data_IF_680821213714
#
_entry.id   IF_680821213714
#
_cell.length_a   1.000
_cell.length_b   1.000
_cell.length_c   1.000
_cell.angle_alpha   90.00
_cell.angle_beta   90.00
_cell.angle_gamma   90.00
#
_symmetry.space_group_name_H-M   'P 1'
#
loop_
_entity.id
_entity.type
_entity.pdbx_description
1 polymer ?
#
# COMPACT_ATOMS: atom_id res chain seq x y z
N UNK A 1 29.05 -44.51 27.06
CA UNK A 1 28.80 -43.71 28.00
C UNK A 1 28.85 -42.87 28.66
N UNK A 2 29.10 -41.36 28.42
CA UNK A 2 29.60 -40.53 29.46
C UNK A 2 28.43 -39.10 28.69
N UNK A 3 27.43 -39.28 29.24
CA UNK A 3 26.40 -37.60 28.39
C UNK A 3 27.52 -36.39 29.93
N UNK A 4 28.36 -35.98 29.50
CA UNK A 4 28.25 -34.29 30.14
C UNK A 4 29.04 -33.38 29.02
N UNK A 5 28.75 -33.26 27.14
CA UNK A 5 29.43 -32.41 26.88
C UNK A 5 28.59 -30.94 27.29
N UNK A 6 29.22 -30.50 28.45
CA UNK A 6 29.02 -29.17 28.73
C UNK A 6 29.47 -28.40 27.73
N UNK A 7 28.37 -27.60 26.99
CA UNK A 7 28.74 -26.28 26.05
C UNK A 7 29.19 -25.46 26.60
N UNK A 8 30.57 -25.61 27.20
CA UNK A 8 31.30 -24.12 27.71
C UNK A 8 32.02 -23.91 26.73
N UNK A 9 31.12 -22.28 26.59
CA UNK A 9 32.19 -21.54 25.15
C UNK A 9 33.64 -21.46 25.57
N UNK A 10 34.48 -21.51 24.86
CA UNK A 10 35.72 -21.61 25.13
C UNK A 10 36.29 -20.76 25.70
N UNK A 11 35.99 -19.71 25.82
CA UNK A 11 36.19 -18.10 26.51
C UNK A 11 36.13 -18.49 28.14
N UNK A 12 35.55 -19.60 28.78
CA UNK A 12 35.35 -20.11 29.74
C UNK A 12 36.24 -21.42 30.44
N UNK A 13 36.91 -21.88 29.63
CA UNK A 13 37.85 -22.83 30.39
C UNK A 13 39.34 -22.14 30.52
N UNK A 14 39.67 -22.89 31.65
CA UNK A 14 40.55 -22.39 32.05
C UNK A 14 42.23 -22.42 30.87
N UNK A 15 42.84 -21.71 31.35
CA UNK A 15 44.17 -21.51 31.03
C UNK A 15 45.07 -22.80 30.01
N UNK A 16 44.85 -23.67 30.66
CA UNK A 16 46.01 -25.25 30.44
C UNK A 16 44.83 -25.63 29.61
N UNK A 17 43.24 -25.68 29.62
CA UNK A 17 42.72 -26.51 28.56
C UNK A 17 42.36 -25.69 27.68
N UNK A 18 42.01 -24.39 27.46
CA UNK A 18 41.95 -23.00 26.27
C UNK A 18 43.21 -23.79 25.50
N UNK A 19 44.35 -23.62 25.83
CA UNK A 19 45.87 -24.03 24.82
C UNK A 19 45.68 -25.28 24.27
N UNK A 20 45.18 -26.33 24.71
CA UNK A 20 44.92 -27.84 24.30
C UNK A 20 43.80 -27.95 23.27
N UNK A 21 42.68 -27.22 23.72
CA UNK A 21 41.97 -26.62 22.67
C UNK A 21 41.68 -26.41 21.15
N UNK A 22 43.00 -25.20 21.43
CA UNK A 22 43.76 -24.42 20.21
C UNK A 22 44.68 -25.31 19.33
N UNK A 23 45.53 -26.23 20.40
CA UNK A 23 46.11 -27.21 19.50
C UNK A 23 45.08 -28.19 18.50
N UNK A 24 44.31 -28.52 19.75
CA UNK A 24 43.29 -29.67 18.60
C UNK A 24 42.53 -29.16 17.18
N UNK A 25 42.16 -28.09 17.59
CA UNK A 25 41.36 -27.02 16.40
C UNK A 25 42.99 -27.25 15.21
N UNK A 26 43.93 -26.89 15.56
CA UNK A 26 44.77 -26.45 14.65
C UNK A 26 45.79 -27.71 13.85
N UNK A 27 45.28 -29.20 14.96
CA UNK A 27 45.64 -30.28 14.24
C UNK A 27 44.47 -30.86 13.61
N UNK A 28 43.25 -29.81 13.27
CA UNK A 28 42.50 -30.66 12.05
C UNK A 28 41.12 -31.19 13.17
N UNK A 29 41.25 -31.87 14.29
CA UNK A 29 40.97 -32.97 14.85
C UNK A 29 39.59 -32.73 15.87
N UNK A 30 38.97 -30.72 15.78
CA UNK A 30 38.08 -30.56 15.91
C UNK A 30 37.50 -29.62 15.35
N UNK A 31 36.26 -30.01 14.81
CA UNK A 31 35.36 -29.15 13.45
C UNK A 31 34.55 -28.05 13.75
N UNK A 32 34.13 -27.65 15.14
CA UNK A 32 33.55 -26.70 15.18
C UNK A 32 33.20 -25.79 16.69
N UNK A 33 33.58 -24.68 16.10
CA UNK A 33 34.16 -23.85 17.37
C UNK A 33 32.53 -23.04 17.44
N UNK A 34 31.63 -23.28 16.95
CA UNK A 34 30.45 -23.00 17.06
C UNK A 34 28.86 -23.36 17.69
N UNK A 35 28.70 -23.08 18.48
CA UNK A 35 27.77 -23.16 20.09
C UNK A 35 26.95 -22.87 19.00
N UNK A 36 25.40 -23.57 18.63
CA UNK A 36 24.44 -23.25 17.95
C UNK A 36 23.94 -22.23 18.69
N UNK A 37 23.32 -20.96 18.01
CA UNK A 37 22.86 -19.75 18.93
C UNK A 37 21.76 -20.01 19.40
N UNK A 38 21.99 -20.60 20.55
CA UNK A 38 20.16 -20.20 21.97
C UNK A 38 19.36 -19.39 21.36
N UNK A 39 17.98 -19.52 20.24
CA UNK A 39 16.94 -19.13 19.97
C UNK A 39 16.62 -18.10 21.11
N UNK A 40 16.97 -16.72 21.86
CA UNK A 40 16.18 -16.11 22.49
C UNK A 40 14.57 -15.96 21.91
N UNK A 41 13.87 -16.64 22.56
CA UNK A 41 12.37 -15.88 22.41
C UNK A 41 11.84 -15.43 22.52
N UNK A 42 11.80 -14.20 22.10
CA UNK A 42 11.33 -13.25 21.50
C UNK A 42 9.99 -13.01 22.19
N UNK A 43 9.86 -12.08 23.11
CA UNK A 43 8.48 -11.97 24.15
C UNK A 43 7.67 -11.08 22.89
N UNK A 44 7.95 -10.71 21.72
CA UNK A 44 7.14 -9.63 21.10
C UNK A 44 6.00 -10.65 20.10
N UNK A 45 4.98 -10.54 20.19
CA UNK A 45 3.65 -10.92 20.48
C UNK A 45 3.13 -10.59 19.05
N UNK A 46 2.76 -11.04 18.14
CA UNK A 46 2.11 -10.16 17.65
C UNK A 46 0.66 -10.39 17.65
N UNK A 47 -0.18 -8.78 17.60
CA UNK A 47 -1.78 -8.73 18.45
C UNK A 47 -2.17 -9.71 17.70
N UNK A 48 -3.54 -10.27 17.47
CA UNK A 48 -4.49 -11.01 16.94
C UNK A 48 -4.93 -10.17 15.82
N UNK A 49 -4.64 -8.49 15.89
CA UNK A 49 -5.30 -7.65 14.99
C UNK A 49 -5.26 -7.94 13.10
N UNK A 50 -6.14 -7.90 12.55
CA UNK A 50 -6.12 -8.44 11.00
C UNK A 50 -4.93 -7.17 10.44
N UNK A 51 -3.93 -7.57 9.98
CA UNK A 51 -3.31 -6.29 9.13
C UNK A 51 -3.42 -6.48 8.10
N UNK A 52 -4.42 -6.90 7.44
CA UNK A 52 -5.08 -6.29 5.84
C UNK A 52 -5.91 -5.11 6.38
N UNK A 53 -5.80 -4.27 5.06
CA UNK A 53 -6.27 -3.53 4.33
C UNK A 53 -7.81 -3.88 4.28
N UNK A 54 -9.04 -3.31 5.28
CA UNK A 54 -10.18 -3.12 5.47
C UNK A 54 -10.42 -3.19 3.82
N UNK A 55 -10.12 -2.53 3.09
CA UNK A 55 -10.35 -2.82 1.18
C UNK A 55 -9.79 -3.01 0.89
N UNK A 56 -9.09 -4.24 0.20
CA UNK A 56 -8.35 -4.65 -0.52
C UNK A 56 -8.50 -4.35 -1.94
N UNK A 57 -9.61 -4.32 -2.45
CA UNK A 57 -10.12 -4.22 -3.58
C UNK A 57 -11.40 -3.02 -3.89
N UNK A 58 -11.13 -1.71 -3.47
CA UNK A 58 -11.65 -1.28 -4.16
C UNK A 58 -11.92 -0.65 -5.45
N UNK A 59 -12.84 -0.65 -6.34
CA UNK A 59 -13.71 -0.58 -7.37
C UNK A 59 -14.37 0.48 -7.19
N UNK A 60 -14.50 1.37 -8.26
CA UNK A 60 -15.49 2.38 -8.51
C UNK A 60 -15.82 2.55 -10.13
N UNK A 61 -17.48 2.53 -10.81
CA UNK A 61 -17.84 2.65 -11.80
C UNK A 61 -18.45 3.56 -11.85
N UNK A 62 -18.68 4.48 -12.77
CA UNK A 62 -19.88 5.52 -12.22
C UNK A 62 -21.20 4.95 -12.60
N UNK A 63 -21.79 5.12 -11.76
CA UNK A 63 -23.31 3.93 -11.90
C UNK A 63 -24.27 4.69 -13.02
N UNK A 64 -25.15 3.84 -13.50
CA UNK A 64 -26.18 4.20 -14.75
C UNK A 64 -26.96 5.72 -14.48
N UNK A 65 -27.15 5.57 -12.87
CA UNK A 65 -28.19 6.89 -12.53
C UNK A 65 -27.72 8.19 -12.67
N UNK A 66 -26.30 8.15 -12.75
CA UNK A 66 -25.55 9.11 -13.12
C UNK A 66 -26.18 10.04 -14.42
N UNK A 67 -25.88 10.96 -15.21
CA UNK A 67 -25.87 11.67 -15.97
C UNK A 67 -24.58 11.10 -17.14
N UNK A 68 -24.32 11.22 -18.20
CA UNK A 68 -23.19 10.34 -18.88
C UNK A 68 -22.87 11.98 -18.76
N UNK A 69 -21.38 11.59 -18.95
CA UNK A 69 -20.54 12.55 -18.93
C UNK A 69 -20.06 13.14 -20.79
N UNK A 70 -20.26 14.29 -20.64
CA UNK A 70 -20.31 14.35 -22.52
C UNK A 70 -19.08 15.48 -22.25
N UNK A 71 -18.18 15.66 -23.76
CA UNK A 71 -17.22 16.36 -24.06
C UNK A 71 -15.97 15.34 -23.25
N UNK A 72 -15.33 16.84 -22.96
CA UNK A 72 -13.42 16.38 -22.44
C UNK A 72 -13.77 15.57 -21.31
N UNK A 73 -14.57 15.51 -20.66
CA UNK A 73 -14.48 14.53 -19.59
C UNK A 73 -15.10 12.99 -19.71
N UNK A 74 -16.33 13.02 -20.69
CA UNK A 74 -16.58 11.66 -21.13
C UNK A 74 -15.18 11.21 -22.12
N UNK A 75 -14.67 11.96 -22.86
CA UNK A 75 -13.83 11.58 -23.50
C UNK A 75 -12.57 10.67 -22.55
N UNK A 76 -12.13 11.29 -21.25
CA UNK A 76 -10.91 10.89 -20.78
C UNK A 76 -11.48 9.77 -19.64
N UNK A 77 -13.29 9.84 -19.35
CA UNK A 77 -13.84 8.86 -18.69
C UNK A 77 -13.33 7.22 -19.67
N UNK A 78 -14.01 7.40 -20.89
CA UNK A 78 -13.89 6.18 -21.88
C UNK A 78 -12.45 5.72 -21.79
N UNK A 79 -11.27 6.82 -21.53
CA UNK A 79 -9.92 6.39 -21.98
C UNK A 79 -9.72 5.28 -20.82
N UNK A 80 -10.09 5.64 -19.72
CA UNK A 80 -10.00 5.06 -18.44
C UNK A 80 -10.86 3.58 -18.00
N UNK A 81 -12.10 3.49 -18.38
CA UNK A 81 -12.88 2.41 -18.41
C UNK A 81 -13.48 2.05 -19.22
N UNK A 82 -13.43 0.86 -19.66
CA UNK A 82 -14.18 0.43 -20.92
C UNK A 82 -15.23 -0.45 -20.51
N UNK A 83 -16.26 -0.38 -20.72
CA UNK A 83 -17.55 -0.94 -21.00
C UNK A 83 -17.27 -2.21 -22.06
N UNK A 84 -17.47 -3.50 -21.69
CA UNK A 84 -17.43 -4.68 -22.54
C UNK A 84 -18.96 -4.48 -23.24
N UNK A 85 -18.52 -4.80 -24.82
CA UNK A 85 -20.55 -4.88 -25.62
C UNK A 85 -21.58 -5.80 -25.30
N UNK A 86 -20.25 -7.38 -25.27
CA UNK A 86 -21.45 -8.43 -24.98
C UNK A 86 -22.03 -8.49 -23.40
N UNK A 87 -21.30 -8.41 -22.38
CA UNK A 87 -21.54 -9.18 -21.20
C UNK A 87 -21.94 -7.68 -20.63
N UNK A 88 -21.87 -6.47 -20.92
CA UNK A 88 -21.82 -5.34 -20.32
C UNK A 88 -21.24 -4.77 -19.36
N UNK A 89 -19.95 -5.83 -18.91
CA UNK A 89 -19.29 -5.40 -17.69
C UNK A 89 -18.31 -4.80 -17.64
N UNK A 90 -18.04 -3.54 -16.89
CA UNK A 90 -17.30 -2.26 -16.41
C UNK A 90 -15.89 -2.90 -16.14
N UNK A 91 -14.79 -2.59 -16.36
CA UNK A 91 -13.57 -2.63 -16.52
C UNK A 91 -12.55 -1.81 -16.53
N UNK A 92 -11.68 -1.75 -16.01
CA UNK A 92 -10.26 -0.45 -16.36
C UNK A 92 -10.02 -0.81 -17.18
N UNK A 93 -9.90 0.11 -18.19
CA UNK A 93 -8.85 0.27 -19.09
C UNK A 93 -7.64 0.22 -19.45
N UNK A 94 -7.40 1.18 -18.58
CA UNK A 94 -6.10 1.61 -17.98
C UNK A 94 -5.90 1.55 -16.50
N UNK A 95 -4.51 0.99 -16.19
CA UNK A 95 -4.35 1.51 -15.03
C UNK A 95 -3.06 2.40 -14.49
N UNK A 96 -3.92 3.75 -13.69
CA UNK A 96 -3.39 4.73 -13.57
C UNK A 96 -2.13 4.57 -12.81
N UNK A 97 -2.08 3.85 -11.45
CA UNK A 97 -1.07 3.64 -10.64
C UNK A 97 0.58 3.29 -11.49
N UNK A 98 0.40 2.62 -12.36
CA UNK A 98 1.38 1.65 -13.76
C UNK A 98 1.87 3.25 -14.51
N UNK A 99 1.22 3.95 -14.92
CA UNK A 99 1.41 5.09 -15.29
C UNK A 99 3.29 5.49 -15.65
N UNK A 100 3.52 6.01 -17.02
CA UNK A 100 4.85 6.14 -16.77
C UNK A 100 5.54 7.55 -15.84
N UNK A 101 4.63 8.51 -15.72
CA UNK A 101 4.24 9.74 -14.71
C UNK A 101 4.64 8.68 -13.71
N UNK A 102 3.92 8.08 -13.05
CA UNK A 102 4.51 7.96 -11.53
C UNK A 102 5.58 6.88 -11.31
N UNK A 103 6.12 5.95 -12.39
CA UNK A 103 7.38 5.42 -12.52
C UNK A 103 8.60 6.29 -12.69
N UNK A 104 8.30 7.40 -13.56
CA UNK A 104 9.55 8.26 -13.93
C UNK A 104 9.45 9.72 -12.08
N UNK A 105 8.58 9.71 -11.94
CA UNK A 105 8.15 10.85 -10.69
C UNK A 105 8.36 10.50 -9.73
N UNK A 106 8.93 9.15 -9.27
CA UNK A 106 8.70 8.11 -8.02
C UNK A 106 9.79 8.72 -7.08
N UNK A 107 11.10 9.15 -7.79
CA UNK A 107 12.02 10.28 -6.90
C UNK A 107 12.03 11.85 -6.24
N UNK A 108 10.88 12.29 -7.65
CA UNK A 108 10.90 13.67 -7.28
C UNK A 108 9.39 13.62 -6.02
N UNK A 109 8.79 12.54 -5.70
CA UNK A 109 7.57 12.17 -5.00
C UNK A 109 8.11 11.94 -3.85
N UNK A 110 9.78 11.51 -3.55
CA UNK A 110 10.33 10.86 -2.26
C UNK A 110 9.95 9.51 -2.22
N UNK A 111 9.83 9.15 -3.24
CA UNK A 111 9.49 7.59 -3.10
C UNK A 111 11.03 6.55 -3.66
N UNK A 112 11.08 5.71 -2.67
CA UNK A 112 12.44 4.47 -3.14
C UNK A 112 11.60 3.51 -4.42
N UNK A 113 10.48 2.87 -3.69
CA UNK A 113 10.15 1.48 -4.57
C UNK A 113 8.64 2.43 -4.87
N UNK A 114 7.76 1.48 -5.68
CA UNK A 114 6.33 1.54 -6.45
C UNK A 114 5.46 2.12 -5.48
N UNK A 115 4.48 1.92 -5.69
CA UNK A 115 3.08 1.69 -5.28
C UNK A 115 2.86 0.03 -4.65
N UNK A 116 2.76 -0.05 -3.04
CA UNK A 116 2.02 -1.58 -3.25
C UNK A 116 0.73 -1.98 -3.92
N UNK A 117 0.29 -2.78 -4.31
CA UNK A 117 -0.47 -3.42 -4.89
C UNK A 117 -1.93 -3.22 -3.71
N UNK A 118 -2.13 -2.59 -2.94
CA UNK A 118 -3.27 -2.13 -2.20
C UNK A 118 -3.52 -0.56 -2.38
N UNK A 119 -2.54 -0.07 -2.72
CA UNK A 119 -2.49 1.82 -2.44
C UNK A 119 -2.70 1.75 -4.45
N UNK A 120 -2.19 0.83 -5.17
CA UNK A 120 -2.29 1.09 -7.08
C UNK A 120 -3.95 0.65 -6.83
N UNK A 121 -4.30 0.00 -6.57
CA UNK A 121 -5.61 -0.64 -6.76
C UNK A 121 -6.75 0.48 -6.06
N UNK A 122 -6.23 1.27 -5.23
CA UNK A 122 -7.28 2.61 -4.67
C UNK A 122 -7.05 3.35 -5.81
N UNK A 123 -5.78 3.48 -6.04
CA UNK A 123 -5.42 4.84 -6.83
C UNK A 123 -6.27 4.55 -8.15
N UNK A 124 -6.40 3.84 -8.56
CA UNK A 124 -6.88 3.29 -10.17
C UNK A 124 -8.73 3.19 -9.64
N UNK A 125 -9.18 2.96 -8.61
CA UNK A 125 -10.21 3.16 -8.27
C UNK A 125 -11.01 4.77 -7.99
N UNK A 126 -9.79 5.91 -7.38
CA UNK A 126 -9.92 7.21 -7.15
C UNK A 126 -9.85 7.95 -8.49
N UNK A 127 -9.44 7.77 -9.56
CA UNK A 127 -9.64 7.99 -10.92
C UNK A 127 -10.88 8.15 -11.75
N UNK A 128 -11.52 7.38 -11.66
CA UNK A 128 -12.98 7.37 -12.50
C UNK A 128 -14.13 8.05 -11.42
N UNK A 129 -13.39 8.32 -10.47
CA UNK A 129 -14.32 9.10 -9.35
C UNK A 129 -14.32 10.54 -9.50
N UNK A 130 -12.93 10.93 -9.81
CA UNK A 130 -11.97 12.20 -9.25
C UNK A 130 -12.59 12.95 -11.13
N UNK A 131 -12.38 12.24 -12.07
CA UNK A 131 -13.06 12.29 -13.57
C UNK A 131 -14.91 13.06 -13.16
N UNK A 132 -15.45 11.47 -12.93
CA UNK A 132 -17.21 11.88 -12.81
C UNK A 132 -17.65 13.02 -11.98
N UNK A 133 -17.28 13.73 -10.81
CA UNK A 133 -17.45 14.37 -10.24
C UNK A 133 -16.59 15.62 -10.61
N UNK A 134 -15.93 15.88 -11.57
CA UNK A 134 -14.52 16.95 -12.11
C UNK A 134 -16.09 17.96 -12.68
N UNK A 135 -16.20 19.52 -12.11
CA UNK A 135 -16.49 20.26 -12.86
C UNK A 135 -15.94 20.71 -13.93
N UNK A 136 -16.58 20.34 -15.09
CA UNK A 136 -16.28 20.61 -16.74
C UNK A 136 -15.64 21.68 -16.56
N UNK A 137 -15.84 23.12 -16.34
CA UNK A 137 -15.45 24.57 -16.54
C UNK A 137 -14.40 24.39 -15.75
N UNK A 138 -14.35 24.40 -14.44
CA UNK A 138 -13.30 24.61 -13.55
C UNK A 138 -12.11 23.14 -13.28
N UNK A 139 -12.40 22.43 -13.98
CA UNK A 139 -11.69 21.01 -13.84
C UNK A 139 -11.10 20.70 -12.32
N UNK A 140 -11.90 21.12 -11.28
CA UNK A 140 -11.92 21.12 -9.60
C UNK A 140 -12.78 20.01 -9.23
N UNK A 141 -12.90 19.72 -8.51
CA UNK A 141 -13.71 18.43 -7.57
C UNK A 141 -13.68 19.04 -6.42
N UNK A 142 -15.22 19.33 -6.12
CA UNK A 142 -15.83 20.41 -4.87
C UNK A 142 -16.17 19.18 -3.66
N UNK A 143 -15.58 18.02 -3.89
CA UNK A 143 -16.00 16.95 -2.78
C UNK A 143 -14.96 16.35 -1.74
N UNK A 144 -15.68 16.82 -0.66
CA UNK A 144 -14.81 16.67 0.60
C UNK A 144 -14.57 14.74 0.65
N UNK A 145 -13.38 14.78 1.51
CA UNK A 145 -12.50 13.19 1.45
C UNK A 145 -13.81 12.84 2.23
N UNK A 146 -14.05 12.98 2.95
CA UNK A 146 -14.81 11.84 3.52
C UNK A 146 -16.47 11.33 3.17
N UNK A 147 -16.83 12.07 1.89
CA UNK A 147 -17.68 12.09 1.20
C UNK A 147 -17.07 11.06 -0.38
N UNK A 148 -16.05 11.35 -0.98
CA UNK A 148 -15.29 10.35 -1.88
C UNK A 148 -15.08 8.97 -1.01
N UNK A 149 -14.28 9.18 0.32
CA UNK A 149 -14.56 7.86 0.65
C UNK A 149 -15.59 6.96 1.09
N UNK A 150 -17.11 7.53 1.57
CA UNK A 150 -17.78 7.02 1.22
C UNK A 150 -18.33 6.11 -0.06
N UNK A 151 -17.86 7.22 -1.53
CA UNK A 151 -18.00 6.89 -2.74
C UNK A 151 -17.49 5.36 -3.01
N UNK A 152 -16.65 5.77 -2.43
CA UNK A 152 -15.05 4.62 -2.82
C UNK A 152 -15.28 2.79 -2.06
N UNK A 153 -16.20 3.27 -1.11
CA UNK A 153 -16.33 2.27 0.02
C UNK A 153 -17.67 1.45 -0.61
N UNK A 154 -16.92 -0.23 -0.80
CA UNK A 154 -18.56 -0.95 -1.12
C UNK A 154 -20.08 -0.65 -0.10
N UNK A 155 -20.45 -0.79 -1.22
CA UNK A 155 -22.37 -0.54 -0.26
C UNK A 155 -22.42 -2.18 -0.52
N UNK A 156 -23.99 -2.22 1.02
CA UNK A 156 -24.90 -3.43 1.00
C UNK A 156 -25.87 -3.00 0.07
N UNK A 157 -26.67 -4.47 -0.02
CA UNK A 157 -28.08 -3.89 -0.51
C UNK A 157 -29.20 -2.72 -0.22
N UNK A 158 -28.87 -2.04 0.29
CA UNK A 158 -29.62 -0.90 0.84
C UNK A 158 -28.96 0.69 0.37
N UNK A 159 -27.53 -0.06 0.20
CA UNK A 159 -26.18 1.56 -0.04
C UNK A 159 -25.95 1.88 0.98
N UNK A 160 -25.82 1.46 1.88
CA UNK A 160 -25.04 1.83 3.28
C UNK A 160 -23.39 1.36 3.24
N UNK A 161 -22.82 1.96 3.44
CA UNK A 161 -21.19 1.45 3.41
C UNK A 161 -21.37 0.30 4.43
N UNK A 162 -20.50 -0.74 3.77
CA UNK A 162 -20.41 -1.75 4.63
C UNK A 162 -18.75 -1.99 5.86
N UNK A 163 -19.27 -1.67 6.86
CA UNK A 163 -17.75 -1.26 7.50
C UNK A 163 -16.60 -1.96 7.79
N UNK A 164 -16.90 -3.20 7.37
CA UNK A 164 -15.70 -4.33 7.26
C UNK A 164 -14.80 -4.11 5.93
N UNK A 165 -15.78 -3.09 4.90
CA UNK A 165 -14.58 -2.46 3.93
C UNK A 165 -14.46 -1.50 3.39
N UNK A 166 -15.11 -0.62 4.11
CA UNK A 166 -15.19 0.99 4.39
C UNK A 166 -13.99 1.07 3.91
N UNK A 167 -13.31 2.36 2.85
CA UNK A 167 -12.30 2.94 2.89
C UNK A 167 -11.97 4.20 3.38
N UNK A 168 -11.05 4.27 4.47
CA UNK A 168 -10.62 5.42 5.72
C UNK A 168 -10.12 6.51 4.70
N UNK A 169 -10.66 7.42 5.52
CA UNK A 169 -10.72 8.83 5.32
C UNK A 169 -9.36 8.93 5.52
N UNK A 170 -8.10 8.62 6.46
CA UNK A 170 -6.79 9.03 6.78
C UNK A 170 -6.00 8.07 5.61
N UNK A 171 -6.90 6.77 4.85
CA UNK A 171 -6.33 6.19 3.81
C UNK A 171 -6.23 7.12 2.26
N UNK A 172 -7.52 7.83 2.21
CA UNK A 172 -7.87 8.56 1.41
C UNK A 172 -6.80 9.87 1.13
N UNK A 173 -6.62 10.33 2.14
CA UNK A 173 -5.84 11.76 2.41
C UNK A 173 -4.48 11.49 2.32
N UNK A 174 -4.09 10.10 2.89
CA UNK A 174 -2.64 9.97 2.57
C UNK A 174 -2.70 9.82 1.16
N UNK A 175 -3.16 9.17 0.37
CA UNK A 175 -3.18 9.12 -1.31
C UNK A 175 -3.44 10.31 -1.96
N UNK A 176 -4.25 11.59 -1.67
CA UNK A 176 -4.42 12.87 -2.24
C UNK A 176 -2.88 13.59 -1.82
N UNK A 177 -2.33 13.16 -0.67
CA UNK A 177 -1.51 14.55 -0.71
C UNK A 177 -0.07 14.01 -1.49
N UNK A 178 0.07 12.41 -1.95
CA UNK A 178 1.06 11.72 -2.61
C UNK A 178 0.67 11.99 -4.12
N UNK A 179 -0.90 12.34 -4.20
CA UNK A 179 -0.94 12.62 -5.85
C UNK A 179 -0.28 13.80 -6.11
N UNK A 180 -0.43 15.26 -5.06
CA UNK A 180 0.10 16.24 -5.15
C UNK A 180 1.22 16.20 -5.15
N UNK A 181 2.12 15.70 -4.07
CA UNK A 181 3.54 15.10 -4.39
C UNK A 181 4.14 15.41 -5.85
N UNK A 182 3.47 13.98 -6.67
CA UNK A 182 3.54 13.62 -7.79
C UNK A 182 3.12 15.00 -8.89
N UNK A 183 2.73 16.04 -8.41
CA UNK A 183 2.18 17.20 -9.21
C UNK A 183 1.20 16.91 -10.27
N UNK A 184 0.17 15.54 -9.95
CA UNK A 184 -0.86 15.14 -10.75
C UNK A 184 -2.27 15.63 -10.19
N UNK A 185 -2.27 16.20 -8.43
CA UNK A 185 -3.42 17.03 -8.36
C UNK A 185 -3.26 18.29 -7.17
N UNK A 186 -3.82 19.38 -7.68
CA UNK A 186 -3.33 20.71 -6.92
C UNK A 186 -4.71 20.90 -5.69
N UNK A 187 -4.06 21.31 -4.66
CA UNK A 187 -5.46 21.89 -3.92
C UNK A 187 -6.17 23.49 -4.50
N UNK A 188 -7.11 23.21 -4.58
CA UNK A 188 -7.62 24.75 -4.92
C UNK A 188 -7.32 25.85 -3.59
N UNK A 189 -6.49 26.37 -3.71
CA UNK A 189 -5.79 26.99 -2.49
C UNK A 189 -7.00 28.21 -2.04
N UNK A 190 -7.42 28.19 -0.66
CA UNK A 190 -8.60 29.43 -0.19
C UNK A 190 -8.25 30.54 -0.79
N UNK A 191 -8.30 31.34 -2.01
CA UNK A 191 -8.38 32.60 -2.09
C UNK A 191 -8.87 33.15 -0.78
N UNK A 192 -8.80 33.76 0.54
CA UNK A 192 -9.22 34.53 1.37
C UNK A 192 -9.12 35.53 0.86
N UNK A 193 -10.36 36.11 0.18
CA UNK A 193 -10.91 37.36 -0.17
C UNK A 193 -10.19 38.35 1.37
N UNK A 194 -9.42 39.04 1.15
CA UNK A 194 -8.84 40.06 2.53
C UNK A 194 -10.37 40.83 2.74
N UNK A 195 -10.41 40.60 3.63
CA UNK A 195 -11.52 41.27 5.01
C UNK A 195 -10.60 42.47 4.93
#
# INVERSE_FOLDING_TARGET
MNDNQISVHWSDLPKDELTRFCQDVDAGTQGNFLIAPVKKLTRRKRGEHSTKAKCENPAWYRPEHYKKLSGQLGHAYNRLVKKDKETGQVSLRMHVSRHPLYVAGRRKAGRKYGFRPERQRLLDALWPVLISFCDAGKHTVGMCISRLAKELSAKDAKGNVIPETEVTVSRLSRLIEEQVRFGVLGLAERTRLGS
#
